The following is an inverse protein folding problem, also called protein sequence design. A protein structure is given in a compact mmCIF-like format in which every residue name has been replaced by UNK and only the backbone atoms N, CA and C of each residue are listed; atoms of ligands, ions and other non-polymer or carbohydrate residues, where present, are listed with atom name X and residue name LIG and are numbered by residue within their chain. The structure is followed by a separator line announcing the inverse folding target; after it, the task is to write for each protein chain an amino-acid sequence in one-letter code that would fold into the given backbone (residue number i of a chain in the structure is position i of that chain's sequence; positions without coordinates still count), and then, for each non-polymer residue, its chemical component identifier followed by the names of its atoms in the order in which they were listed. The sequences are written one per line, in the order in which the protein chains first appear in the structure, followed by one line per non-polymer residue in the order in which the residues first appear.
data_IF_835353325289
#
_entry.id   IF_835353325289
#
_cell.length_a   1.000
_cell.length_b   1.000
_cell.length_c   1.000
_cell.angle_alpha   90.00
_cell.angle_beta   90.00
_cell.angle_gamma   90.00
#
_symmetry.space_group_name_H-M   'P 1'
#
loop_
_entity.id
_entity.type
_entity.pdbx_description
1 polymer ?
#
# COMPACT_ATOMS: atom_id res chain seq x y z
N UNK A 1 59.69 41.66 -15.40
CA UNK A 1 59.81 39.90 -16.05
C UNK A 1 58.48 39.15 -16.44
N UNK A 2 59.09 38.91 -17.79
CA UNK A 2 57.33 38.10 -18.77
C UNK A 2 57.04 36.64 -17.93
N UNK A 3 56.27 36.51 -17.78
CA UNK A 3 55.64 34.82 -17.71
C UNK A 3 54.28 35.09 -18.05
N UNK A 4 53.88 34.88 -19.35
CA UNK A 4 52.32 35.09 -19.80
C UNK A 4 52.38 33.00 -19.96
N UNK A 5 50.73 32.76 -20.18
CA UNK A 5 50.99 31.55 -20.38
C UNK A 5 50.71 30.47 -19.20
N UNK A 6 49.51 30.16 -18.80
CA UNK A 6 48.97 28.25 -18.88
C UNK A 6 47.20 28.74 -18.36
N UNK A 7 46.30 28.70 -19.58
CA UNK A 7 44.82 28.05 -19.46
C UNK A 7 43.91 28.46 -18.13
N UNK A 8 43.23 29.33 -18.52
CA UNK A 8 41.82 29.17 -19.44
C UNK A 8 41.45 27.96 -20.27
N UNK A 9 41.06 27.45 -19.02
CA UNK A 9 40.23 26.19 -19.75
C UNK A 9 39.27 25.55 -17.85
N UNK A 10 38.38 25.90 -17.44
CA UNK A 10 37.65 25.20 -16.41
C UNK A 10 36.23 26.37 -16.20
N UNK A 11 35.58 26.96 -17.27
CA UNK A 11 34.29 27.31 -17.46
C UNK A 11 33.74 27.03 -18.57
N UNK A 12 33.78 25.59 -19.01
CA UNK A 12 32.64 25.29 -19.67
C UNK A 12 32.76 23.80 -19.28
N UNK A 13 32.29 23.04 -18.14
CA UNK A 13 32.06 21.80 -18.11
C UNK A 13 29.86 22.12 -18.00
N UNK A 14 29.51 21.87 -19.37
CA UNK A 14 28.43 22.12 -19.12
C UNK A 14 27.24 21.40 -17.42
N UNK A 15 26.77 21.99 -16.83
CA UNK A 15 25.75 21.82 -15.88
C UNK A 15 24.96 20.39 -16.31
N UNK A 16 24.88 19.35 -16.96
CA UNK A 16 24.18 18.47 -17.23
C UNK A 16 23.63 17.99 -15.83
N UNK A 17 22.46 18.98 -15.51
CA UNK A 17 21.75 18.16 -14.37
C UNK A 17 21.07 17.01 -15.02
N UNK A 18 21.60 16.27 -14.18
CA UNK A 18 21.47 14.70 -14.75
C UNK A 18 19.79 14.53 -13.94
N UNK A 19 19.27 15.55 -14.34
CA UNK A 19 17.21 15.66 -14.04
C UNK A 19 16.78 14.01 -15.17
N UNK A 20 16.91 13.35 -14.75
CA UNK A 20 16.11 12.03 -15.09
C UNK A 20 15.95 11.57 -16.40
N UNK A 21 17.23 10.73 -16.47
CA UNK A 21 16.78 9.76 -17.80
C UNK A 21 17.09 8.56 -16.57
N UNK A 22 16.72 7.87 -16.00
CA UNK A 22 15.69 6.43 -15.88
C UNK A 22 17.24 5.97 -15.79
N UNK A 23 17.82 6.07 -14.75
CA UNK A 23 18.72 5.00 -14.27
C UNK A 23 18.00 3.89 -13.41
N UNK A 24 16.96 3.33 -14.07
CA UNK A 24 16.85 1.90 -13.91
C UNK A 24 17.31 1.25 -14.40
N UNK A 25 18.63 1.42 -13.91
CA UNK A 25 19.69 0.45 -13.71
C UNK A 25 19.21 -0.65 -12.61
N UNK A 26 17.92 -1.46 -12.90
CA UNK A 26 17.75 -2.61 -11.73
C UNK A 26 19.03 -3.14 -12.32
N UNK A 27 19.89 -3.17 -11.23
CA UNK A 27 20.95 -3.50 -10.78
C UNK A 27 20.48 -4.76 -10.20
N UNK A 28 20.48 -5.96 -10.93
CA UNK A 28 19.22 -6.94 -10.91
C UNK A 28 20.09 -7.74 -9.50
N UNK A 29 19.68 -7.21 -8.05
CA UNK A 29 20.20 -7.75 -6.99
C UNK A 29 20.50 -9.16 -6.84
N UNK A 30 19.53 -10.05 -7.42
CA UNK A 30 19.01 -11.34 -7.46
C UNK A 30 20.05 -11.93 -8.54
N UNK A 31 20.06 -11.16 -9.56
CA UNK A 31 21.45 -11.26 -10.40
C UNK A 31 23.19 -11.45 -9.81
N UNK A 32 23.47 -10.54 -8.84
CA UNK A 32 24.63 -10.37 -8.01
C UNK A 32 24.61 -11.99 -6.83
N UNK A 33 23.87 -12.08 -6.69
CA UNK A 33 23.36 -12.89 -5.57
C UNK A 33 23.81 -14.12 -6.18
N UNK A 34 23.05 -14.81 -7.18
CA UNK A 34 23.50 -16.25 -7.93
C UNK A 34 24.73 -16.18 -8.34
N UNK A 35 25.50 -14.92 -8.67
CA UNK A 35 26.80 -15.03 -9.34
C UNK A 35 28.17 -15.08 -8.08
N UNK A 36 27.98 -14.87 -7.29
CA UNK A 36 28.69 -14.57 -5.89
C UNK A 36 29.15 -15.83 -5.36
N UNK A 37 30.54 -16.20 -5.62
CA UNK A 37 31.24 -16.93 -4.99
C UNK A 37 31.73 -16.43 -3.35
N UNK A 38 31.08 -17.65 -2.60
CA UNK A 38 31.93 -17.29 -1.56
C UNK A 38 33.00 -18.10 -1.37
N UNK A 39 34.12 -17.61 -0.73
CA UNK A 39 35.52 -17.98 -0.65
C UNK A 39 35.44 -18.53 1.00
N UNK A 40 35.65 -19.39 1.84
CA UNK A 40 36.20 -19.95 3.64
C UNK A 40 37.50 -19.29 3.04
N UNK A 41 37.17 -18.36 4.56
CA UNK A 41 38.29 -17.80 5.22
C UNK A 41 39.34 -18.27 5.70
N UNK A 42 40.25 -19.00 5.67
CA UNK A 42 41.04 -20.30 6.43
C UNK A 42 41.69 -19.57 7.42
N UNK A 43 42.40 -18.07 7.72
CA UNK A 43 43.18 -17.54 8.61
C UNK A 43 42.42 -16.44 8.83
N UNK A 44 41.47 -15.92 9.65
CA UNK A 44 41.53 -14.41 10.20
C UNK A 44 43.07 -13.54 10.55
N UNK A 45 43.62 -12.97 9.76
CA UNK A 45 45.03 -11.75 10.42
C UNK A 45 44.32 -10.42 10.94
N UNK A 46 44.38 -10.79 12.82
CA UNK A 46 43.94 -9.52 13.54
C UNK A 46 45.23 -8.24 13.45
N UNK A 47 44.77 -7.76 12.54
CA UNK A 47 45.81 -6.42 13.00
C UNK A 47 45.30 -5.81 13.58
N UNK A 48 45.70 -5.66 14.86
CA UNK A 48 44.90 -4.06 15.92
C UNK A 48 45.44 -2.93 15.79
N UNK A 49 44.41 -2.37 14.77
CA UNK A 49 44.73 -1.08 14.09
C UNK A 49 44.14 -0.16 15.58
N UNK A 50 44.43 0.99 16.43
CA UNK A 50 43.99 1.78 17.19
C UNK A 50 42.75 2.79 16.59
N UNK A 51 42.07 1.94 16.60
CA UNK A 51 40.52 2.91 16.30
C UNK A 51 40.33 3.96 17.14
N UNK A 52 40.77 5.57 16.32
CA UNK A 52 40.45 6.76 17.26
C UNK A 52 38.82 6.66 16.78
N UNK A 53 38.36 6.81 18.26
CA UNK A 53 37.31 6.72 17.92
C UNK A 53 36.58 8.38 17.51
N UNK A 54 36.39 8.62 16.40
CA UNK A 54 35.57 9.82 15.74
C UNK A 54 34.21 9.88 16.29
N UNK A 55 33.94 10.88 17.42
CA UNK A 55 32.71 10.96 17.90
C UNK A 55 31.98 12.14 17.52
N UNK A 56 32.50 12.10 16.05
CA UNK A 56 31.53 13.44 15.17
C UNK A 56 30.62 12.97 14.85
N UNK A 57 28.91 12.67 15.75
CA UNK A 57 27.89 12.52 15.33
C UNK A 57 27.33 13.70 14.15
N UNK A 58 27.27 12.68 12.80
CA UNK A 58 26.70 13.20 11.88
C UNK A 58 25.06 13.77 11.82
N UNK A 59 24.87 14.83 12.79
CA UNK A 59 23.88 15.58 13.46
C UNK A 59 22.95 15.69 12.44
N UNK A 60 21.77 15.75 12.27
CA UNK A 60 20.33 16.07 11.46
C UNK A 60 20.42 14.97 10.84
N UNK A 61 20.91 13.80 10.43
CA UNK A 61 20.06 12.59 9.63
C UNK A 61 19.03 11.64 10.10
N UNK A 62 18.92 12.09 11.69
CA UNK A 62 18.16 11.12 11.92
C UNK A 62 16.89 11.91 12.49
N UNK A 63 16.36 12.88 12.69
CA UNK A 63 15.58 13.35 12.91
C UNK A 63 14.55 13.98 11.55
N UNK A 64 15.05 14.11 10.90
CA UNK A 64 14.52 14.42 9.05
C UNK A 64 14.09 13.22 8.08
N UNK A 65 15.05 11.88 8.54
CA UNK A 65 15.17 10.71 8.09
C UNK A 65 13.33 10.18 9.15
N UNK A 66 12.94 10.54 9.93
CA UNK A 66 12.26 10.53 11.11
C UNK A 66 10.71 11.34 10.65
N UNK A 67 10.82 12.38 10.25
CA UNK A 67 9.96 12.80 9.69
C UNK A 67 9.15 12.68 8.36
N UNK A 68 10.32 12.16 7.44
CA UNK A 68 9.86 12.01 5.70
C UNK A 68 9.50 10.26 6.02
N UNK A 69 9.65 9.45 6.92
CA UNK A 69 9.47 8.27 7.27
C UNK A 69 7.84 8.31 8.01
N UNK A 70 7.65 9.25 8.43
CA UNK A 70 6.17 9.66 9.24
C UNK A 70 5.40 9.85 8.47
N UNK A 71 5.89 10.79 7.43
CA UNK A 71 4.63 10.98 6.31
C UNK A 71 4.62 9.60 5.29
N UNK A 72 4.98 8.93 5.68
CA UNK A 72 4.69 7.63 4.19
C UNK A 72 3.98 6.86 5.77
N UNK A 73 4.37 6.66 6.40
CA UNK A 73 3.51 6.06 7.70
C UNK A 73 1.52 6.89 7.16
N UNK A 74 1.20 8.11 7.53
CA UNK A 74 0.11 8.91 7.38
C UNK A 74 -0.88 7.93 5.93
N UNK A 75 -0.26 7.29 5.11
CA UNK A 75 -0.88 6.82 4.31
C UNK A 75 -1.02 5.60 4.60
N UNK A 76 -1.04 5.02 6.01
CA UNK A 76 -2.02 3.88 6.82
C UNK A 76 -3.80 4.20 7.19
N UNK A 77 -3.97 5.17 7.04
CA UNK A 77 -4.91 6.64 7.76
C UNK A 77 -6.09 5.91 6.28
N UNK A 78 -5.42 5.78 4.80
CA UNK A 78 -6.30 5.08 4.13
C UNK A 78 -7.24 3.92 3.88
N UNK A 79 -6.04 2.77 4.81
CA UNK A 79 -6.77 1.63 5.52
C UNK A 79 -8.11 1.50 6.21
N UNK A 80 -8.45 2.14 6.79
CA UNK A 80 -9.40 2.97 7.85
C UNK A 80 -10.66 2.60 7.17
N UNK A 81 -11.22 1.24 7.59
CA UNK A 81 -12.13 0.57 6.87
C UNK A 81 -13.19 2.24 7.18
N UNK A 82 -14.67 2.16 6.36
CA UNK A 82 -15.53 2.87 6.43
C UNK A 82 -16.32 2.90 8.08
N UNK A 83 -16.49 4.35 8.57
CA UNK A 83 -16.94 4.20 9.74
C UNK A 83 -18.30 3.84 10.01
N UNK A 84 -18.30 3.55 11.21
CA UNK A 84 -20.08 3.11 11.57
C UNK A 84 -21.31 3.48 11.37
N UNK A 85 -20.85 5.04 10.80
CA UNK A 85 -21.84 6.16 11.11
C UNK A 85 -21.84 5.79 9.61
N UNK A 86 -20.57 5.70 8.53
CA UNK A 86 -21.41 5.68 6.93
C UNK A 86 -21.47 4.36 7.04
N UNK A 87 -21.35 3.26 7.40
CA UNK A 87 -22.26 2.19 6.96
C UNK A 87 -23.22 2.29 7.30
N UNK A 88 -23.89 2.54 8.52
CA UNK A 88 -25.12 2.81 9.08
C UNK A 88 -26.48 4.32 7.47
N UNK A 89 -25.58 4.79 7.33
CA UNK A 89 -25.69 5.43 6.27
C UNK A 89 -26.22 4.81 4.75
N UNK A 90 -25.35 4.13 4.56
CA UNK A 90 -25.49 3.04 3.36
C UNK A 90 -26.34 1.72 3.46
N UNK A 91 -26.65 1.69 4.56
CA UNK A 91 -27.35 0.90 5.33
C UNK A 91 -29.12 1.10 5.11
N UNK A 92 -28.92 2.28 5.10
CA UNK A 92 -30.41 3.53 5.12
C UNK A 92 -30.52 3.63 3.85
N UNK A 93 -29.74 3.77 2.78
CA UNK A 93 -30.01 3.71 1.59
C UNK A 93 -30.19 2.60 0.92
N UNK A 94 -29.89 1.60 1.30
CA UNK A 94 -30.26 0.28 0.52
C UNK A 94 -31.41 -0.18 0.78
N UNK A 95 -31.81 -0.01 1.88
CA UNK A 95 -33.24 -0.60 2.60
C UNK A 95 -34.20 0.41 1.65
N UNK A 96 -33.97 1.48 1.64
CA UNK A 96 -34.88 2.28 0.76
C UNK A 96 -35.01 1.96 -0.37
N UNK A 97 -33.79 1.21 -1.20
CA UNK A 97 -33.94 1.05 -2.63
C UNK A 97 -34.45 -0.34 -2.87
N UNK A 98 -34.27 -1.40 -1.76
CA UNK A 98 -34.74 -2.60 -1.81
C UNK A 98 -36.28 -2.47 -1.51
N UNK A 99 -36.98 -1.89 -0.43
CA UNK A 99 -38.40 -1.68 -0.24
C UNK A 99 -39.12 -0.71 -1.42
N UNK A 100 -38.37 0.40 -2.24
CA UNK A 100 -38.57 0.73 -3.32
C UNK A 100 -38.93 0.04 -4.71
N UNK A 101 -37.67 -0.67 -4.64
CA UNK A 101 -37.72 -2.28 -5.84
C UNK A 101 -38.81 -3.21 -5.63
N UNK A 102 -38.66 -3.47 -4.42
CA UNK A 102 -40.39 -4.38 -3.83
C UNK A 102 -41.68 -4.09 -4.09
N UNK A 103 -41.66 -3.10 -4.13
CA UNK A 103 -42.78 -2.37 -4.06
C UNK A 103 -43.30 -2.13 -6.00
N UNK A 104 -42.46 -1.88 -6.45
CA UNK A 104 -42.37 -1.86 -8.11
C UNK A 104 -42.59 -3.36 -8.89
N UNK A 105 -41.72 -4.45 -8.78
CA UNK A 105 -41.17 -5.41 -8.89
C UNK A 105 -40.94 -6.30 -7.73
N UNK A 106 -41.51 -7.59 -7.66
CA UNK A 106 -40.93 -8.37 -6.46
C UNK A 106 -40.36 -9.23 -7.14
N UNK A 107 -39.78 -9.28 -8.26
CA UNK A 107 -38.60 -10.22 -8.45
C UNK A 107 -37.37 -9.91 -9.72
N UNK A 108 -37.53 -8.36 -9.20
CA UNK A 108 -36.29 -7.51 -10.03
C UNK A 108 -35.12 -8.00 -9.50
N UNK A 109 -33.98 -8.22 -10.29
CA UNK A 109 -33.14 -9.21 -11.13
C UNK A 109 -31.80 -7.79 -9.77
N UNK A 110 -32.10 -7.17 -9.30
CA UNK A 110 -31.51 -6.07 -8.39
C UNK A 110 -31.66 -6.98 -7.09
N UNK A 111 -32.95 -7.28 -7.15
CA UNK A 111 -33.02 -7.66 -5.39
C UNK A 111 -31.88 -8.31 -4.76
N UNK A 112 -31.82 -9.72 -5.24
CA UNK A 112 -30.28 -10.68 -4.82
C UNK A 112 -29.52 -9.98 -4.72
N UNK A 113 -28.78 -8.94 -5.33
CA UNK A 113 -27.94 -7.99 -5.25
C UNK A 113 -27.87 -6.92 -4.03
N UNK A 114 -28.87 -6.45 -4.21
CA UNK A 114 -28.93 -5.53 -2.80
C UNK A 114 -29.18 -5.96 -1.64
N UNK A 115 -29.84 -7.45 -1.11
CA UNK A 115 -29.98 -8.09 -0.20
C UNK A 115 -28.60 -8.11 0.08
N UNK A 116 -27.42 -8.90 -0.97
CA UNK A 116 -25.98 -9.44 -0.37
C UNK A 116 -25.58 -8.51 -0.08
N UNK A 117 -25.53 -7.40 -0.62
CA UNK A 117 -24.65 -5.87 0.05
C UNK A 117 -24.95 -5.63 1.32
N UNK A 118 -26.87 -5.73 1.71
CA UNK A 118 -27.13 -5.63 2.84
C UNK A 118 -26.44 -6.71 4.32
N UNK A 119 -26.56 -7.33 3.55
CA UNK A 119 -25.61 -8.81 4.40
C UNK A 119 -24.14 -8.67 4.69
N UNK A 120 -23.39 -8.22 3.53
CA UNK A 120 -21.92 -7.81 4.13
C UNK A 120 -22.21 -6.20 5.59
N UNK A 121 -23.06 -5.44 5.03
CA UNK A 121 -23.01 -4.24 6.02
C UNK A 121 -23.12 -4.75 7.23
N UNK A 122 -24.22 -5.64 7.34
CA UNK A 122 -24.33 -6.07 8.82
C UNK A 122 -23.40 -6.77 9.26
N UNK A 123 -22.85 -7.53 8.55
CA UNK A 123 -21.36 -8.10 8.99
C UNK A 123 -20.27 -7.29 9.74
N UNK A 124 -20.02 -6.40 8.91
CA UNK A 124 -19.38 -5.67 9.14
C UNK A 124 -19.37 -4.57 10.30
N UNK A 125 -20.81 -4.36 10.61
CA UNK A 125 -21.39 -4.41 11.60
C UNK A 125 -21.64 -4.84 13.13
N UNK A 126 -21.04 -6.19 13.04
CA UNK A 126 -20.87 -7.26 13.43
C UNK A 126 -22.55 -7.54 14.17
N UNK A 127 -23.26 -7.75 13.33
CA UNK A 127 -25.06 -7.77 13.94
C UNK A 127 -25.07 -9.05 13.03
N UNK A 128 -24.90 -10.21 13.50
CA UNK A 128 -24.46 -11.74 12.42
C UNK A 128 -26.02 -12.14 12.83
N UNK A 129 -26.55 -12.01 13.39
CA UNK A 129 -28.21 -12.68 14.04
C UNK A 129 -28.37 -12.39 12.48
N UNK A 130 -28.70 -11.19 12.30
CA UNK A 130 -29.30 -10.42 11.02
C UNK A 130 -29.37 -10.84 9.81
N UNK A 131 -27.92 -10.45 9.75
CA UNK A 131 -26.85 -11.15 8.66
C UNK A 131 -27.18 -12.54 8.15
N UNK A 132 -27.24 -13.57 8.98
CA UNK A 132 -27.64 -15.02 8.88
C UNK A 132 -29.20 -15.35 8.31
N UNK A 133 -30.25 -14.47 8.96
CA UNK A 133 -31.32 -14.42 8.75
C UNK A 133 -31.14 -14.02 7.13
N UNK A 134 -31.21 -13.14 7.18
CA UNK A 134 -31.36 -12.43 5.12
C UNK A 134 -30.51 -13.53 5.08
N UNK A 135 -29.35 -14.11 5.11
CA UNK A 135 -28.66 -15.03 4.20
C UNK A 135 -30.02 -16.14 4.04
N UNK A 136 -30.14 -16.85 4.54
CA UNK A 136 -31.07 -17.50 4.70
C UNK A 136 -32.20 -17.25 3.78
N UNK A 137 -32.84 -15.50 3.62
CA UNK A 137 -33.74 -15.35 2.87
C UNK A 137 -33.53 -15.33 1.38
N UNK A 138 -32.16 -15.20 1.58
CA UNK A 138 -31.57 -14.10 0.16
C UNK A 138 -32.06 -15.73 -0.91
N UNK A 139 -31.11 -17.20 -0.22
CA UNK A 139 -31.06 -18.90 -0.15
C UNK A 139 -32.45 -19.52 -0.84
N UNK A 140 -33.56 -18.87 -0.21
CA UNK A 140 -34.83 -18.93 -0.36
C UNK A 140 -35.73 -18.24 -1.50
N UNK A 141 -34.99 -17.26 -1.57
CA UNK A 141 -35.76 -16.30 -2.31
C UNK A 141 -35.12 -16.66 -4.05
N UNK A 142 -33.41 -16.65 -4.37
CA UNK A 142 -33.06 -16.63 -5.28
C UNK A 142 -31.87 -17.74 -5.23
N UNK A 143 -32.11 -18.81 -5.29
CA UNK A 143 -31.01 -19.93 -5.01
C UNK A 143 -30.30 -20.15 -6.05
N UNK A 144 -30.34 -19.72 -7.05
CA UNK A 144 -29.55 -19.61 -8.41
C UNK A 144 -28.80 -18.51 -8.27
N UNK A 145 -29.18 -17.58 -7.86
CA UNK A 145 -28.35 -16.33 -8.37
C UNK A 145 -27.27 -16.32 -7.74
N UNK A 146 -26.24 -15.64 -8.69
CA UNK A 146 -24.30 -15.60 -8.09
C UNK A 146 -24.22 -15.17 -6.94
N UNK A 147 -25.67 -14.45 -6.59
CA UNK A 147 -25.30 -13.44 -5.16
C UNK A 147 -25.44 -14.75 -4.07
N UNK A 148 -26.07 -15.64 -4.20
CA UNK A 148 -26.47 -16.67 -3.39
C UNK A 148 -25.61 -17.68 -2.89
N UNK A 149 -25.00 -18.39 -4.22
CA UNK A 149 -23.95 -18.97 -4.31
C UNK A 149 -22.53 -18.47 -2.98
N UNK A 150 -22.56 -17.26 -2.49
CA UNK A 150 -21.40 -16.86 -1.71
C UNK A 150 -22.16 -17.41 -0.62
N UNK A 151 -23.28 -18.01 0.01
CA UNK A 151 -23.85 -18.16 1.23
C UNK A 151 -24.52 -19.25 1.02
N UNK A 152 -24.62 -20.37 0.10
CA UNK A 152 -24.65 -21.79 -0.43
C UNK A 152 -23.39 -23.04 0.56
#
# INVERSE_FOLDING_TARGET
MKKYLLISLLLFVPLWSQDDEDLDLDMDMDAMWDNTMWTEIEEASYEDHEVDKITAVAGVRGAEAEDEALHHLYYRQSMKGPSPVQLNKALGKLMNSLSALKKKDKNHAKIPELTHYIIQIHKKLKNTKKAKNLEKELISIAPDSKWAKFYQ
#
